data_IF_193667804929
#
_entry.id   IF_193667804929
#
_cell.length_a   1.000
_cell.length_b   1.000
_cell.length_c   1.000
_cell.angle_alpha   90.00
_cell.angle_beta   90.00
_cell.angle_gamma   90.00
#
_symmetry.space_group_name_H-M   'P 1'
#
loop_
_entity.id
_entity.type
_entity.pdbx_description
1 polymer ?
#
# COMPACT_ATOMS: atom_id res chain seq x y z
N UNK A 1 0.29 9.70 -18.58
CA UNK A 1 0.69 8.87 -17.05
C UNK A 1 -0.22 8.33 -16.39
N UNK A 2 0.16 7.42 -15.62
CA UNK A 2 -0.89 7.23 -14.22
C UNK A 2 -0.33 7.08 -13.18
N UNK A 3 -0.61 7.26 -11.72
CA UNK A 3 -0.56 7.28 -10.79
C UNK A 3 -0.81 6.93 -9.79
N UNK A 4 -0.29 6.16 -8.96
CA UNK A 4 -0.70 5.36 -7.63
C UNK A 4 -0.27 5.90 -6.64
N UNK A 5 -1.22 6.32 -5.44
CA UNK A 5 -0.93 6.35 -4.24
C UNK A 5 -0.81 5.26 -3.17
N UNK A 6 0.26 4.58 -2.68
CA UNK A 6 0.31 3.32 -2.13
C UNK A 6 -0.13 3.56 -0.63
N UNK A 7 -0.73 3.27 0.37
CA UNK A 7 -0.26 3.78 1.63
C UNK A 7 -0.65 2.62 2.91
N UNK A 8 -0.09 2.33 3.62
CA UNK A 8 0.06 1.66 4.77
C UNK A 8 -1.00 2.28 5.79
N UNK A 9 -2.24 1.27 5.91
CA UNK A 9 -3.30 1.60 6.97
C UNK A 9 -2.54 2.39 7.85
N UNK A 10 -3.46 3.31 8.59
CA UNK A 10 -3.25 3.83 9.74
C UNK A 10 -3.45 2.95 11.49
N UNK A 11 -2.94 3.56 12.76
CA UNK A 11 -2.87 2.80 13.38
C UNK A 11 -3.87 2.38 13.57
N UNK A 12 -3.96 0.68 14.30
CA UNK A 12 -5.00 -0.35 14.86
C UNK A 12 -4.46 -0.88 16.01
N UNK A 13 -5.81 -1.56 16.38
CA UNK A 13 -6.27 -2.27 17.73
C UNK A 13 -6.81 -3.28 16.76
N UNK A 14 -6.05 -4.46 16.49
CA UNK A 14 -6.15 -5.95 15.81
C UNK A 14 -6.07 -5.67 14.57
N UNK A 15 -7.19 -6.13 14.27
CA UNK A 15 -7.95 -5.33 12.92
C UNK A 15 -8.87 -4.36 12.46
N UNK A 16 -8.96 -3.36 13.75
CA UNK A 16 -9.84 -2.43 13.33
C UNK A 16 -8.97 -1.20 13.88
N UNK A 17 -8.96 -0.01 13.19
CA UNK A 17 -8.56 1.17 13.46
C UNK A 17 -8.32 1.84 15.17
N UNK A 18 -7.37 1.89 15.55
CA UNK A 18 -7.51 3.25 16.86
C UNK A 18 -8.10 3.90 16.97
N UNK A 19 -8.69 4.92 17.93
CA UNK A 19 -9.06 6.46 17.81
C UNK A 19 -7.86 7.51 17.38
N UNK A 20 -6.57 6.82 17.64
CA UNK A 20 -5.34 7.44 16.80
C UNK A 20 -5.32 7.59 15.66
N UNK A 21 -5.59 6.00 14.96
CA UNK A 21 -5.58 5.60 14.17
C UNK A 21 -6.86 6.20 13.21
N UNK A 22 -7.88 6.58 13.33
CA UNK A 22 -8.70 7.17 12.95
C UNK A 22 -8.88 9.04 12.97
N UNK A 23 -7.96 9.46 13.74
CA UNK A 23 -7.36 10.94 13.58
C UNK A 23 -6.06 11.08 12.86
N UNK A 24 -5.48 10.19 12.88
CA UNK A 24 -4.45 9.91 11.65
C UNK A 24 -4.95 10.02 10.04
N UNK A 25 -6.09 8.95 9.95
CA UNK A 25 -6.61 9.18 8.58
C UNK A 25 -7.55 10.17 8.20
N UNK A 26 -8.43 10.85 8.97
CA UNK A 26 -8.76 12.64 8.91
C UNK A 26 -7.39 13.41 8.52
N UNK A 27 -6.55 13.72 9.62
CA UNK A 27 -5.25 14.25 9.28
C UNK A 27 -5.03 14.12 8.10
N UNK A 28 -4.43 12.27 7.28
CA UNK A 28 -4.29 12.83 6.04
C UNK A 28 -5.22 13.26 4.98
N UNK A 29 -6.27 12.76 5.31
CA UNK A 29 -7.62 13.37 4.33
C UNK A 29 -7.83 14.77 4.41
N UNK A 30 -7.16 15.73 5.39
CA UNK A 30 -7.02 17.11 5.21
C UNK A 30 -6.07 17.88 4.08
N UNK A 31 -4.96 16.89 4.06
CA UNK A 31 -4.02 17.69 3.37
C UNK A 31 -2.98 16.81 2.66
N UNK A 32 -3.29 15.87 2.76
CA UNK A 32 -2.34 14.74 2.01
C UNK A 32 -3.01 13.61 0.68
N UNK A 33 -3.97 14.12 0.14
CA UNK A 33 -4.66 13.61 -0.45
C UNK A 33 -4.71 14.40 -2.49
N UNK A 34 -4.43 13.97 -2.98
CA UNK A 34 -4.62 14.62 -4.70
C UNK A 34 -5.66 13.94 -5.22
N UNK A 35 -7.57 14.55 -5.44
CA UNK A 35 -8.03 13.79 -5.50
C UNK A 35 -7.99 14.88 -7.26
N UNK A 36 -9.07 14.11 -8.14
CA UNK A 36 -10.38 13.08 -7.78
C UNK A 36 -9.23 11.67 -7.90
N UNK A 37 -9.37 10.64 -7.40
CA UNK A 37 -8.83 9.32 -7.69
C UNK A 37 -9.76 8.48 -8.93
N UNK A 38 -9.48 7.44 -9.78
CA UNK A 38 -10.01 7.08 -11.00
C UNK A 38 -10.77 5.59 -10.20
N UNK A 39 -9.13 5.06 -9.08
CA UNK A 39 -9.79 4.11 -8.36
C UNK A 39 -9.63 4.33 -6.69
N UNK A 40 -10.15 3.75 -5.96
CA UNK A 40 -10.16 3.22 -4.24
C UNK A 40 -9.63 2.01 -4.61
N UNK A 41 -8.29 1.40 -3.87
CA UNK A 41 -8.29 0.06 -3.55
C UNK A 41 -8.27 -0.14 -1.88
N UNK A 42 -8.26 -1.17 -1.78
CA UNK A 42 -8.17 -2.12 0.00
C UNK A 42 -7.44 -3.36 -0.39
N UNK A 43 -6.96 -4.09 0.48
CA UNK A 43 -6.71 -5.57 0.75
C UNK A 43 -7.81 -6.12 1.08
N UNK A 44 -8.97 -5.70 1.90
CA UNK A 44 -9.92 -6.28 2.19
C UNK A 44 -9.42 -6.92 3.52
N UNK A 45 -8.61 -6.41 4.63
CA UNK A 45 -8.42 -6.29 5.52
C UNK A 45 -9.11 -5.19 6.38
N UNK A 46 -10.21 -5.23 7.81
CA UNK A 46 -10.83 -4.18 7.66
C UNK A 46 -9.84 -2.79 8.69
N UNK A 47 -8.75 -2.75 9.11
CA UNK A 47 -8.19 -1.65 9.32
C UNK A 47 -7.75 -0.85 8.14
N UNK A 48 -7.22 -1.75 7.13
CA UNK A 48 -7.23 -0.79 5.65
C UNK A 48 -8.79 -0.59 4.95
N UNK A 49 -9.40 -1.46 5.26
CA UNK A 49 -11.20 -0.65 4.65
C UNK A 49 -11.20 0.36 5.51
N UNK A 50 -11.19 0.44 6.93
CA UNK A 50 -11.23 1.96 7.22
C UNK A 50 -10.73 2.82 6.86
N UNK A 51 -9.69 2.74 7.17
CA UNK A 51 -8.49 3.94 6.89
C UNK A 51 -9.08 4.54 5.17
N UNK A 52 -9.31 3.32 4.00
CA UNK A 52 -9.45 3.75 2.85
C UNK A 52 -11.29 4.74 2.33
N UNK A 53 -11.76 4.36 3.53
CA UNK A 53 -13.33 4.84 3.90
C UNK A 53 -13.38 6.16 4.34
N UNK A 54 -12.18 6.55 5.30
CA UNK A 54 -12.14 7.50 5.87
C UNK A 54 -11.45 8.65 4.62
N UNK A 55 -10.24 8.49 3.94
CA UNK A 55 -9.51 9.25 2.56
C UNK A 55 -10.31 9.51 1.65
N UNK A 56 -11.06 8.31 1.03
CA UNK A 56 -12.54 8.71 0.00
C UNK A 56 -13.09 9.35 0.68
N UNK A 57 -13.89 9.62 1.83
CA UNK A 57 -15.05 10.85 1.95
C UNK A 57 -14.28 12.01 2.15
N UNK A 58 -12.76 12.16 2.29
CA UNK A 58 -12.63 13.26 2.59
C UNK A 58 -11.58 13.76 1.37
N UNK A 59 -11.50 12.74 0.40
CA UNK A 59 -11.48 13.32 -1.18
C UNK A 59 -12.68 13.93 -1.57
N UNK A 60 -13.73 13.98 -1.09
CA UNK A 60 -14.97 14.65 -2.04
C UNK A 60 -15.75 13.35 -2.69
N UNK A 61 -15.61 11.98 -2.63
CA UNK A 61 -15.73 10.74 -3.50
C UNK A 61 -16.79 9.87 -2.48
N UNK A 62 -16.90 10.25 -1.89
CA UNK A 62 -17.98 9.16 -0.64
C UNK A 62 -18.69 8.31 -1.74
N UNK A 63 -19.46 8.38 -3.09
CA UNK A 63 -19.83 7.54 -3.70
C UNK A 63 -18.96 6.53 -4.97
N UNK A 64 -17.98 6.59 -4.42
CA UNK A 64 -17.00 6.13 -5.35
C UNK A 64 -17.14 4.69 -4.84
N UNK A 65 -16.37 3.55 -5.53
CA UNK A 65 -16.67 2.20 -5.51
C UNK A 65 -15.37 2.05 -4.94
N UNK A 66 -15.58 1.62 -3.70
CA UNK A 66 -13.77 0.50 -3.25
C UNK A 66 -13.54 -0.59 -3.87
N UNK A 67 -12.32 -1.29 -4.59
CA UNK A 67 -12.38 -2.46 -4.72
C UNK A 67 -11.31 -2.83 -3.72
N UNK A 68 -12.47 -4.34 -3.20
CA UNK A 68 -11.25 -5.54 -2.65
C UNK A 68 -9.96 -5.77 -3.71
N UNK A 69 -9.03 -5.36 -3.47
CA UNK A 69 -7.54 -5.91 -3.93
C UNK A 69 -7.00 -7.01 -3.42
N UNK A 70 -7.88 -8.25 -3.29
CA UNK A 70 -7.13 -9.61 -2.74
C UNK A 70 -5.92 -9.38 -2.80
N UNK A 71 -5.50 -9.95 -4.19
CA UNK A 71 -4.20 -10.43 -4.55
C UNK A 71 -3.03 -9.12 -3.97
N UNK A 72 -3.58 -8.21 -2.91
CA UNK A 72 -2.36 -7.27 -2.49
C UNK A 72 -2.23 -7.99 -1.50
N UNK A 73 -2.73 -8.62 -0.82
CA UNK A 73 -2.89 -9.05 0.23
C UNK A 73 -1.85 -10.03 0.45
N UNK A 74 -1.13 -10.30 1.04
CA UNK A 74 -0.45 -11.83 1.57
C UNK A 74 -0.77 -12.92 2.12
N UNK A 75 -0.77 -14.11 1.21
CA UNK A 75 -1.26 -15.56 1.83
C UNK A 75 -0.86 -16.12 2.74
N UNK A 76 1.12 -15.90 3.01
CA UNK A 76 1.64 -16.32 4.05
C UNK A 76 2.27 -15.64 4.97
N UNK A 77 0.91 -14.47 5.57
CA UNK A 77 1.24 -13.26 6.56
C UNK A 77 2.16 -14.04 7.84
N UNK A 78 1.60 -15.60 8.07
CA UNK A 78 2.68 -15.58 9.20
C UNK A 78 4.39 -15.90 8.99
N UNK A 79 4.63 -16.21 7.99
CA UNK A 79 6.27 -16.18 7.31
C UNK A 79 6.58 -14.50 7.37
N UNK A 80 5.77 -13.83 6.67
CA UNK A 80 6.58 -12.46 7.20
C UNK A 80 6.59 -12.05 8.50
N UNK A 81 5.91 -12.26 9.78
CA UNK A 81 5.67 -12.07 11.01
C UNK A 81 7.13 -12.10 11.69
N UNK A 82 7.12 -13.61 10.79
CA UNK A 82 8.52 -15.01 11.32
C UNK A 82 9.42 -13.93 10.59
N UNK A 83 9.54 -13.56 9.64
CA UNK A 83 10.84 -12.57 9.04
C UNK A 83 11.14 -11.52 9.28
N UNK A 84 10.08 -10.62 9.91
CA UNK A 84 10.19 -9.41 10.50
C UNK A 84 10.50 -9.32 12.08
N UNK A 85 10.03 -10.57 12.71
CA UNK A 85 10.77 -10.74 13.93
C UNK A 85 12.09 -11.44 13.92
N UNK A 86 12.95 -11.41 13.21
CA UNK A 86 13.88 -12.32 13.17
C UNK A 86 14.76 -11.60 12.11
N UNK A 87 14.41 -10.35 11.81
CA UNK A 87 15.34 -9.23 11.25
C UNK A 87 15.42 -8.06 11.93
N UNK A 88 14.32 -8.06 13.23
CA UNK A 88 14.47 -6.65 14.20
C UNK A 88 13.17 -5.82 13.74
N UNK A 89 13.11 -4.99 14.62
CA UNK A 89 11.74 -4.39 14.39
C UNK A 89 12.22 -3.04 13.48
N UNK A 90 11.26 -2.59 12.52
CA UNK A 90 11.86 -1.37 11.47
C UNK A 90 12.66 -2.56 10.42
N UNK A 91 12.72 -3.49 10.22
CA UNK A 91 13.35 -4.09 9.04
C UNK A 91 12.89 -3.43 8.19
N UNK A 92 13.89 -3.72 6.85
CA UNK A 92 13.87 -3.12 5.59
C UNK A 92 13.49 -4.53 4.74
N UNK A 93 13.12 -4.44 3.75
CA UNK A 93 12.91 -5.75 2.65
C UNK A 93 14.07 -5.95 2.56
N UNK A 94 15.52 -5.67 2.18
CA UNK A 94 16.49 -5.97 2.20
C UNK A 94 16.83 -7.32 3.37
N UNK A 95 16.48 -6.45 4.79
CA UNK A 95 16.99 -7.17 6.10
C UNK A 95 16.12 -8.54 6.07
N UNK A 96 15.08 -8.71 5.96
CA UNK A 96 13.72 -9.52 5.70
C UNK A 96 14.33 -10.63 4.48
N UNK A 97 14.84 -9.83 3.73
CA UNK A 97 15.37 -10.99 2.15
C UNK A 97 16.70 -11.86 2.83
N UNK A 98 17.57 -11.71 3.74
CA UNK A 98 18.42 -11.61 4.36
C UNK A 98 18.20 -12.73 5.07
N UNK A 99 17.00 -12.82 5.53
CA UNK A 99 16.34 -13.62 6.76
C UNK A 99 15.73 -15.48 5.80
N UNK A 100 14.81 -14.61 5.25
CA UNK A 100 14.05 -15.60 4.16
C UNK A 100 14.12 -15.55 2.68
N UNK A 101 14.91 -15.66 1.89
CA UNK A 101 14.91 -14.66 0.76
C UNK A 101 13.96 -15.38 -0.41
N UNK A 102 13.30 -16.71 -0.14
CA UNK A 102 12.58 -17.24 -1.17
C UNK A 102 11.23 -16.45 -0.75
N UNK A 103 11.00 -16.16 0.38
CA UNK A 103 9.38 -15.62 0.82
C UNK A 103 9.54 -13.89 0.10
N UNK A 104 10.55 -13.24 0.50
CA UNK A 104 11.03 -11.84 -0.30
C UNK A 104 10.58 -11.80 -1.91
N UNK A 105 11.08 -12.53 -2.46
CA UNK A 105 11.64 -13.12 -3.84
C UNK A 105 10.19 -13.43 -4.45
N UNK A 106 9.44 -14.27 -3.97
CA UNK A 106 8.08 -14.81 -3.82
C UNK A 106 6.96 -14.29 -3.92
N UNK A 107 7.21 -13.40 -2.92
CA UNK A 107 5.92 -12.45 -2.64
C UNK A 107 5.91 -11.24 -3.28
N UNK A 108 7.60 -10.65 -3.28
CA UNK A 108 7.41 -9.52 -4.23
C UNK A 108 7.02 -9.50 -5.91
N UNK A 109 7.39 -10.70 -6.53
CA UNK A 109 6.78 -11.03 -7.62
C UNK A 109 5.55 -11.00 -7.59
N UNK A 110 4.63 -11.95 -6.95
CA UNK A 110 3.40 -12.02 -6.53
C UNK A 110 2.35 -10.36 -6.34
N UNK A 111 3.37 -9.89 -5.63
CA UNK A 111 2.43 -8.72 -5.21
C UNK A 111 2.78 -7.51 -6.07
N UNK A 112 4.21 -7.24 -6.67
CA UNK A 112 4.03 -6.71 -7.97
C UNK A 112 3.19 -6.78 -8.97
N UNK A 113 2.89 -8.02 -9.63
CA UNK A 113 2.05 -8.14 -10.69
C UNK A 113 0.45 -8.06 -10.68
N UNK A 114 -0.13 -7.99 -9.08
CA UNK A 114 -1.41 -7.24 -8.36
C UNK A 114 -1.04 -5.98 -8.31
N UNK A 115 -0.11 -5.51 -8.38
CA UNK A 115 0.22 -3.96 -8.07
C UNK A 115 -0.23 -3.51 -9.93
N UNK A 116 0.60 -4.08 -10.60
CA UNK A 116 0.90 -3.48 -12.11
C UNK A 116 -0.71 -3.98 -12.90
N UNK A 117 -1.29 -4.88 -12.53
CA UNK A 117 -2.66 -4.82 -12.95
C UNK A 117 -3.58 -3.47 -12.38
N UNK A 118 -3.41 -3.00 -11.25
CA UNK A 118 -3.73 -1.44 -10.96
C UNK A 118 -3.59 -0.27 -11.84
N UNK A 119 -1.92 -0.20 -12.03
CA UNK A 119 -1.45 0.38 -13.27
C UNK A 119 -2.41 0.51 -14.41
N UNK A 120 -2.35 -0.45 -15.03
CA UNK A 120 -2.97 -0.86 -16.06
C UNK A 120 -4.10 -0.40 -16.15
N UNK A 121 -5.42 -0.87 -15.42
CA UNK A 121 -6.59 -0.94 -15.56
C UNK A 121 -6.74 1.20 -15.47
N UNK A 122 -6.12 1.25 -14.72
CA UNK A 122 -6.07 3.41 -14.68
C UNK A 122 -6.17 4.14 -15.87
N UNK A 123 -7.22 4.75 -16.50
CA UNK A 123 -6.83 5.87 -17.55
C UNK A 123 -5.83 6.07 -17.43
N UNK A 124 -5.44 7.09 -18.89
CA UNK A 124 -4.56 7.96 -18.89
C UNK A 124 -5.01 8.99 -18.30
N UNK A 125 -3.35 9.51 -17.50
CA UNK A 125 -3.93 10.63 -16.48
C UNK A 125 -4.36 10.12 -15.51
N UNK A 126 -5.03 9.21 -14.99
CA UNK A 126 -5.78 8.66 -13.76
C UNK A 126 -5.37 8.67 -12.12
N UNK A 127 -5.73 8.34 -11.20
CA UNK A 127 -5.24 7.93 -10.14
C UNK A 127 -5.76 7.01 -9.24
N UNK A 128 -4.92 6.03 -8.52
CA UNK A 128 -5.26 4.99 -7.23
C UNK A 128 -5.02 5.66 -6.49
N UNK A 129 -5.98 5.74 -5.06
CA UNK A 129 -5.33 5.12 -3.44
C UNK A 129 -5.64 4.12 -3.59
N UNK A 130 -4.49 2.89 -3.08
CA UNK A 130 -4.29 2.21 -2.38
C UNK A 130 -4.05 2.08 -0.73
N UNK A 131 -4.76 1.36 -0.09
CA UNK A 131 -4.48 0.86 1.05
C UNK A 131 -4.45 -0.47 1.72
N UNK A 132 -3.24 -0.67 2.05
CA UNK A 132 -2.81 -2.21 2.23
C UNK A 132 -1.42 -1.94 3.33
N UNK A 133 -0.51 -2.38 3.90
CA UNK A 133 0.09 -3.34 4.75
C UNK A 133 1.89 -3.29 4.54
N UNK A 134 2.46 -2.75 5.54
CA UNK A 134 3.89 -3.00 5.42
C UNK A 134 4.24 -4.70 6.36
N UNK A 135 5.27 -5.01 5.60
CA UNK A 135 6.35 -4.72 4.44
C UNK A 135 5.53 -5.15 3.42
N UNK A 136 4.55 -5.48 3.11
CA UNK A 136 3.95 -6.04 1.75
C UNK A 136 4.03 -5.07 0.45
N UNK A 137 3.92 -4.22 0.95
CA UNK A 137 3.28 -2.63 0.35
C UNK A 137 4.87 -2.47 -0.23
N UNK A 138 6.21 -2.80 0.49
CA UNK A 138 7.33 -2.28 -0.11
C UNK A 138 7.77 -3.81 -0.82
N UNK A 139 7.43 -4.78 -0.49
CA UNK A 139 7.55 -6.14 -1.51
C UNK A 139 6.64 -5.88 -2.78
N UNK A 140 6.00 -5.58 -2.84
CA UNK A 140 4.75 -5.08 -4.59
C UNK A 140 5.52 -3.68 -5.14
N UNK A 141 5.85 -2.79 -4.50
CA UNK A 141 6.99 -1.54 -5.26
C UNK A 141 7.96 -2.66 -5.46
N UNK A 142 8.86 -3.01 -4.83
CA UNK A 142 10.01 -4.03 -5.54
C UNK A 142 9.49 -5.04 -6.43
N UNK A 143 8.83 -5.25 -6.44
CA UNK A 143 8.18 -6.08 -7.75
C UNK A 143 7.95 -5.53 -8.83
N UNK A 144 6.93 -4.25 -8.73
CA UNK A 144 6.70 -3.82 -9.77
C UNK A 144 7.49 -2.77 -10.62
N UNK A 145 8.66 -2.40 -9.62
CA UNK A 145 9.76 -1.40 -9.64
C UNK A 145 11.25 -1.47 -9.66
N UNK A 146 11.52 -2.68 -9.39
CA UNK A 146 13.34 -3.40 -8.79
C UNK A 146 13.51 -2.28 -7.65
N UNK A 147 13.02 -1.37 -7.13
CA UNK A 147 13.32 -0.29 -6.31
C UNK A 147 13.06 -0.64 -4.91
N UNK A 148 13.82 -0.43 -4.02
CA UNK A 148 13.39 -1.07 -2.44
C UNK A 148 13.32 0.51 -1.78
N UNK A 149 12.22 0.48 -0.83
CA UNK A 149 12.05 1.91 -0.08
C UNK A 149 11.82 1.26 0.89
N UNK A 150 12.03 2.65 1.76
CA UNK A 150 12.29 2.51 3.29
C UNK A 150 10.90 1.91 4.22
N UNK A 151 11.32 1.04 5.21
CA UNK A 151 9.85 1.00 5.66
C UNK A 151 8.76 2.00 6.21
N UNK A 152 7.17 1.37 5.70
CA UNK A 152 6.17 2.55 5.91
C UNK A 152 6.31 2.58 7.57
N UNK A 153 5.89 3.61 7.92
CA UNK A 153 5.06 3.98 8.60
C UNK A 153 3.24 3.94 8.35
N UNK A 154 3.03 3.49 9.72
CA UNK A 154 1.85 3.40 9.67
C UNK A 154 0.37 4.77 9.21
N UNK A 155 0.02 4.61 8.58
CA UNK A 155 -0.65 6.07 7.41
C UNK A 155 0.58 6.93 6.47
N UNK A 156 1.95 6.15 6.48
CA UNK A 156 2.86 6.73 5.87
C UNK A 156 2.98 6.10 4.50
N UNK A 157 3.10 6.89 2.87
CA UNK A 157 2.99 6.10 1.40
C UNK A 157 3.85 6.49 0.58
N UNK A 158 4.36 6.32 -0.43
CA UNK A 158 4.67 6.68 -1.60
C UNK A 158 3.43 6.99 -2.81
N UNK A 159 4.21 7.71 -3.50
CA UNK A 159 3.27 8.18 -4.97
C UNK A 159 4.55 7.33 -5.90
N UNK A 160 3.86 6.68 -6.61
CA UNK A 160 4.62 5.14 -8.13
C UNK A 160 3.78 6.58 -9.45
N UNK A 161 4.65 6.52 -10.12
CA UNK A 161 4.76 7.95 -11.22
C UNK A 161 4.80 6.33 -12.52
N UNK A 162 3.62 6.15 -13.39
CA UNK A 162 4.05 5.58 -14.56
C UNK A 162 3.67 6.16 -16.11
N UNK A 163 5.21 6.26 -16.46
CA UNK A 163 5.40 6.74 -17.97
C UNK A 163 5.99 6.01 -19.28
N UNK A 164 5.14 5.55 -19.86
CA UNK A 164 5.37 4.55 -20.58
C UNK A 164 6.22 3.30 -20.49
N UNK A 165 5.26 2.92 -19.13
CA UNK A 165 5.64 1.98 -18.76
C UNK A 165 7.83 2.54 -17.77
N UNK A 166 7.74 2.82 -17.45
CA UNK A 166 9.02 3.59 -16.28
C UNK A 166 7.95 3.77 -15.59
N UNK A 167 8.77 3.58 -14.11
CA UNK A 167 8.44 3.64 -13.20
C UNK A 167 9.25 4.42 -12.34
N UNK A 168 8.62 5.76 -11.73
CA UNK A 168 9.33 6.51 -9.83
C UNK A 168 8.77 6.53 -9.50
N UNK A 169 9.39 6.57 -8.30
CA UNK A 169 8.77 6.22 -7.09
C UNK A 169 9.11 7.65 -5.86
N UNK A 170 8.52 8.20 -5.61
CA UNK A 170 8.73 9.42 -4.70
C UNK A 170 7.82 9.52 -3.08
N UNK A 171 8.46 9.85 -2.38
CA UNK A 171 7.61 9.95 -0.31
C UNK A 171 6.65 10.69 -1.17
N UNK A 172 5.81 10.52 -0.40
CA UNK A 172 3.63 11.90 -0.35
C UNK A 172 3.94 12.16 1.06
#
# INVERSE_FOLDING_TARGET
>A
MRYVELRRHTDNDGDRLSEQGIADAEAIGRTGLHPPYALFVSTGAERANETIRILRRAAGQEDAQIITGTALRSAVEDRWREAAKAAGKGASLEEMRAVDPDLVEHESRLLGAALQGIVEALPDEGRALIVGHSPTNEAAVCGLTGQVIAPLGKGEGILIVEDARRYEVRPL
#
